data_IF_061694622912
#
_entry.id   IF_061694622912
#
_cell.length_a   1.000
_cell.length_b   1.000
_cell.length_c   1.000
_cell.angle_alpha   90.00
_cell.angle_beta   90.00
_cell.angle_gamma   90.00
#
_symmetry.space_group_name_H-M   'P 1'
#
loop_
_entity.id
_entity.type
_entity.pdbx_description
1 polymer ?
#
# COMPACT_ATOMS: atom_id res chain seq x y z
N UNK A 1 58.73 -37.26 -63.68
CA UNK A 1 58.38 -39.14 -64.02
C UNK A 1 57.04 -39.50 -63.36
N UNK A 2 55.83 -40.11 -63.86
CA UNK A 2 54.89 -40.34 -63.06
C UNK A 2 54.77 -40.75 -62.28
N UNK A 3 54.34 -41.15 -61.10
CA UNK A 3 52.73 -42.01 -60.73
C UNK A 3 52.07 -41.56 -59.63
N UNK A 4 50.47 -41.64 -59.29
CA UNK A 4 49.40 -42.24 -58.86
C UNK A 4 49.76 -42.18 -57.44
N UNK A 5 48.34 -41.20 -57.23
CA UNK A 5 47.23 -41.28 -56.76
C UNK A 5 46.52 -42.67 -55.84
N UNK A 6 46.36 -42.77 -54.87
CA UNK A 6 45.57 -43.34 -53.90
C UNK A 6 45.02 -42.68 -52.90
N UNK A 7 43.60 -42.58 -53.29
CA UNK A 7 42.33 -41.51 -51.84
C UNK A 7 41.74 -42.71 -51.01
N UNK A 8 41.93 -42.93 -49.77
CA UNK A 8 41.11 -43.59 -48.96
C UNK A 8 40.84 -42.80 -47.74
N UNK A 9 39.23 -42.57 -47.56
CA UNK A 9 38.58 -42.11 -47.00
C UNK A 9 38.21 -43.27 -45.56
N UNK A 10 38.75 -42.50 -44.49
CA UNK A 10 38.32 -43.16 -43.32
C UNK A 10 37.78 -42.72 -42.06
N UNK A 11 36.00 -42.56 -41.95
CA UNK A 11 35.76 -41.97 -41.11
C UNK A 11 36.01 -43.26 -39.96
N UNK A 12 35.84 -42.70 -38.53
CA UNK A 12 36.07 -43.32 -37.58
C UNK A 12 35.56 -42.68 -36.31
N UNK A 13 34.08 -42.61 -36.20
CA UNK A 13 33.98 -41.82 -34.98
C UNK A 13 34.09 -42.00 -33.69
N UNK A 14 34.35 -40.44 -32.75
CA UNK A 14 35.12 -40.89 -31.52
C UNK A 14 33.60 -40.91 -30.81
N UNK A 15 33.00 -42.02 -30.05
CA UNK A 15 32.06 -41.83 -29.05
C UNK A 15 32.63 -40.94 -27.99
N UNK A 16 32.14 -39.83 -27.94
CA UNK A 16 32.42 -39.05 -26.10
C UNK A 16 31.35 -39.37 -25.93
N UNK A 17 31.11 -40.38 -24.47
CA UNK A 17 29.67 -40.54 -23.89
C UNK A 17 30.13 -39.23 -22.96
N UNK A 18 28.59 -38.75 -23.52
CA UNK A 18 28.24 -37.16 -22.54
C UNK A 18 26.99 -37.84 -21.70
N UNK A 19 27.76 -37.72 -20.43
CA UNK A 19 27.11 -37.90 -19.20
C UNK A 19 25.59 -36.74 -19.30
N UNK A 20 24.54 -36.63 -20.05
CA UNK A 20 23.49 -35.74 -20.06
C UNK A 20 22.91 -36.02 -18.68
N UNK A 21 23.09 -34.81 -18.06
CA UNK A 21 22.34 -34.69 -16.63
C UNK A 21 20.73 -34.44 -16.95
N UNK A 22 20.47 -35.49 -16.80
CA UNK A 22 19.02 -35.35 -16.67
C UNK A 22 18.47 -33.95 -15.92
N UNK A 23 17.87 -33.16 -16.71
CA UNK A 23 17.53 -31.66 -15.98
C UNK A 23 16.94 -30.27 -17.23
N UNK A 24 16.97 -30.71 -18.56
CA UNK A 24 16.76 -29.40 -19.22
C UNK A 24 16.29 -30.13 -20.52
N UNK A 25 15.12 -30.73 -20.60
CA UNK A 25 14.46 -31.38 -21.54
C UNK A 25 13.37 -30.47 -22.33
N UNK A 26 13.54 -29.10 -22.02
CA UNK A 26 12.43 -28.21 -22.71
C UNK A 26 13.26 -27.07 -23.54
N UNK A 27 14.73 -26.28 -23.09
CA UNK A 27 15.12 -25.07 -23.58
C UNK A 27 16.02 -25.09 -24.95
N UNK A 28 15.82 -26.07 -25.24
CA UNK A 28 16.49 -25.90 -26.53
C UNK A 28 15.26 -26.33 -27.58
N UNK A 29 14.04 -26.72 -27.44
CA UNK A 29 12.87 -26.84 -28.47
C UNK A 29 12.02 -25.54 -28.24
N UNK A 30 12.15 -24.62 -26.88
CA UNK A 30 11.55 -23.29 -26.60
C UNK A 30 12.39 -22.59 -27.53
N UNK A 31 14.25 -22.10 -27.39
CA UNK A 31 14.65 -21.42 -28.07
C UNK A 31 14.32 -21.72 -29.90
N UNK A 32 14.19 -22.54 -30.44
CA UNK A 32 14.05 -23.14 -31.39
C UNK A 32 12.41 -22.85 -32.23
N UNK A 33 11.82 -22.54 -31.04
CA UNK A 33 10.17 -22.21 -31.55
C UNK A 33 10.37 -20.51 -31.71
N UNK A 34 11.12 -19.70 -30.72
CA UNK A 34 11.24 -18.07 -30.71
C UNK A 34 12.08 -17.95 -32.21
N UNK A 35 13.12 -18.86 -32.03
CA UNK A 35 13.93 -18.37 -33.62
C UNK A 35 12.48 -18.56 -34.94
N UNK A 36 12.13 -19.26 -34.92
CA UNK A 36 11.08 -19.88 -36.25
C UNK A 36 10.19 -18.86 -36.17
N UNK A 37 9.97 -18.21 -34.70
CA UNK A 37 8.87 -16.82 -34.69
C UNK A 37 9.23 -15.83 -34.97
N UNK A 38 10.35 -16.12 -34.79
CA UNK A 38 10.90 -14.54 -35.38
C UNK A 38 11.24 -14.02 -36.79
N UNK A 39 11.36 -15.38 -37.49
CA UNK A 39 11.75 -15.58 -39.02
C UNK A 39 10.13 -15.90 -39.69
N UNK A 40 9.42 -15.25 -39.01
CA UNK A 40 7.92 -15.50 -39.88
C UNK A 40 7.80 -14.07 -40.14
N UNK A 41 6.72 -13.35 -40.84
CA UNK A 41 6.58 -11.85 -40.93
C UNK A 41 5.56 -11.43 -40.42
N UNK A 42 6.01 -10.60 -39.75
CA UNK A 42 5.27 -10.20 -38.54
C UNK A 42 5.63 -8.30 -38.46
N UNK A 43 4.24 -7.80 -38.38
CA UNK A 43 4.61 -6.26 -38.08
C UNK A 43 5.27 -5.61 -36.67
N UNK A 44 5.66 -6.60 -36.17
CA UNK A 44 6.25 -6.40 -34.86
C UNK A 44 7.96 -6.77 -35.37
N UNK A 45 8.68 -5.55 -34.84
CA UNK A 45 10.15 -6.12 -34.54
C UNK A 45 10.48 -7.82 -34.24
N UNK A 46 11.22 -8.36 -34.53
CA UNK A 46 11.53 -9.79 -34.32
C UNK A 46 12.19 -9.57 -32.62
N UNK A 47 12.85 -8.54 -32.55
CA UNK A 47 13.55 -8.11 -31.56
C UNK A 47 12.61 -8.10 -30.10
N UNK A 48 11.98 -7.50 -30.34
CA UNK A 48 10.61 -7.07 -29.69
C UNK A 48 9.67 -8.53 -29.24
N UNK A 49 9.43 -9.75 -30.02
CA UNK A 49 8.55 -11.07 -29.60
C UNK A 49 9.39 -10.94 -28.04
N UNK A 50 8.19 -11.27 -27.11
CA UNK A 50 8.51 -12.11 -25.83
C UNK A 50 8.46 -13.59 -25.90
N UNK A 51 9.32 -14.53 -25.47
CA UNK A 51 9.20 -15.86 -25.83
C UNK A 51 8.22 -16.25 -24.66
N UNK A 52 8.11 -15.84 -23.58
CA UNK A 52 7.41 -16.43 -23.07
C UNK A 52 5.79 -15.54 -22.96
N UNK A 53 5.84 -15.40 -23.61
CA UNK A 53 4.23 -15.07 -24.53
C UNK A 53 3.42 -15.92 -25.07
N UNK A 54 4.36 -17.37 -25.79
CA UNK A 54 3.95 -18.34 -26.24
C UNK A 54 4.12 -20.06 -24.84
N UNK A 55 4.10 -19.01 -23.84
CA UNK A 55 4.32 -20.11 -22.48
C UNK A 55 3.43 -19.91 -21.77
N UNK A 56 2.87 -21.05 -21.49
CA UNK A 56 1.85 -21.18 -20.41
C UNK A 56 2.22 -21.18 -18.76
N UNK A 57 3.74 -21.31 -18.76
CA UNK A 57 4.24 -21.42 -17.51
C UNK A 57 4.03 -22.71 -16.70
N UNK A 58 3.60 -23.54 -17.31
CA UNK A 58 3.55 -24.81 -16.55
C UNK A 58 3.47 -26.05 -17.55
N UNK A 59 4.66 -25.60 -18.15
CA UNK A 59 5.53 -26.69 -18.79
C UNK A 59 6.19 -27.84 -18.01
N UNK A 60 5.83 -29.02 -18.33
CA UNK A 60 7.10 -29.68 -17.60
C UNK A 60 8.58 -29.51 -17.24
N UNK A 61 9.12 -29.08 -16.04
CA UNK A 61 10.15 -28.79 -15.75
C UNK A 61 10.41 -27.47 -15.98
N UNK A 62 9.90 -26.75 -15.92
CA UNK A 62 9.77 -25.40 -15.35
C UNK A 62 9.62 -25.45 -13.83
N UNK A 63 11.04 -24.01 -13.48
CA UNK A 63 11.01 -24.06 -12.14
C UNK A 63 10.04 -22.90 -11.58
N UNK A 64 9.59 -23.18 -10.01
CA UNK A 64 8.35 -22.41 -9.39
C UNK A 64 7.38 -23.34 -9.68
N UNK A 65 6.70 -24.41 -10.36
CA UNK A 65 5.51 -24.77 -10.43
C UNK A 65 5.20 -25.34 -8.93
N UNK A 66 3.65 -25.18 -8.81
CA UNK A 66 3.18 -25.56 -7.30
C UNK A 66 1.68 -25.65 -7.47
N UNK A 67 1.09 -26.33 -6.93
CA UNK A 67 -0.06 -26.81 -6.83
C UNK A 67 -0.99 -25.11 -6.74
N UNK A 68 -2.12 -24.49 -7.51
CA UNK A 68 -3.62 -23.63 -7.13
C UNK A 68 -2.21 -22.91 -8.22
N UNK A 69 -1.42 -22.95 -8.88
CA UNK A 69 -1.14 -22.40 -10.34
C UNK A 69 -2.04 -22.29 -11.38
N UNK A 70 -2.46 -21.64 -12.04
CA UNK A 70 -3.23 -21.22 -13.31
C UNK A 70 -2.49 -21.54 -14.82
N UNK A 71 -2.43 -21.87 -16.01
CA UNK A 71 -1.40 -21.72 -16.65
C UNK A 71 -2.20 -20.44 -17.72
N UNK A 72 -1.08 -19.63 -18.07
CA UNK A 72 -0.99 -18.30 -18.34
C UNK A 72 -2.32 -18.46 -20.15
N UNK A 73 -2.76 -17.69 -20.37
CA UNK A 73 -3.07 -17.63 -21.97
C UNK A 73 -1.47 -17.18 -22.51
N UNK A 74 -1.73 -18.01 -23.77
CA UNK A 74 -0.49 -17.55 -24.88
C UNK A 74 -0.57 -16.79 -26.36
N UNK A 75 -0.02 -15.79 -26.77
CA UNK A 75 0.14 -15.63 -27.94
C UNK A 75 1.46 -15.73 -28.65
N UNK A 76 1.59 -15.48 -29.94
CA UNK A 76 2.93 -15.54 -30.66
C UNK A 76 3.41 -14.36 -30.64
N UNK A 77 3.00 -13.00 -30.79
CA UNK A 77 2.93 -11.89 -31.21
C UNK A 77 2.53 -10.55 -29.87
N UNK A 78 2.64 -11.49 -28.66
CA UNK A 78 3.03 -10.30 -27.38
C UNK A 78 1.59 -9.79 -27.10
N UNK A 79 0.61 -10.54 -27.73
CA UNK A 79 -1.02 -10.03 -27.52
C UNK A 79 -1.12 -8.56 -28.50
N UNK A 80 -0.31 -8.19 -29.70
CA UNK A 80 -0.75 -7.04 -29.97
C UNK A 80 -2.07 -6.75 -31.02
N UNK A 81 -3.00 -7.76 -30.85
CA UNK A 81 -4.08 -7.71 -31.26
C UNK A 81 -4.63 -8.13 -30.28
N UNK A 82 -4.88 -8.04 -29.24
CA UNK A 82 -5.60 -8.39 -28.27
C UNK A 82 -7.44 -8.11 -28.50
N UNK A 83 -6.89 -6.80 -28.73
CA UNK A 83 -8.72 -6.03 -28.63
C UNK A 83 -9.63 -6.40 -29.85
N UNK A 84 -8.72 -7.47 -30.93
CA UNK A 84 -9.42 -7.16 -32.25
C UNK A 84 -11.18 -7.79 -31.63
N UNK A 85 -11.93 -7.21 -32.81
CA UNK A 85 -13.27 -6.78 -32.58
C UNK A 85 -14.19 -6.67 -31.59
N UNK A 86 -13.21 -5.48 -30.54
CA UNK A 86 -13.34 -4.89 -29.52
C UNK A 86 -13.91 -3.69 -29.41
N UNK A 87 -14.96 -2.55 -28.72
CA UNK A 87 -14.50 -1.35 -28.62
C UNK A 87 -13.09 -1.01 -28.17
N UNK A 88 -12.59 -0.04 -28.82
CA UNK A 88 -11.49 0.03 -28.43
C UNK A 88 -11.24 1.42 -27.58
N UNK A 89 -10.52 1.68 -26.05
CA UNK A 89 -10.54 2.84 -25.40
C UNK A 89 -10.38 4.09 -25.89
N UNK A 90 -9.47 3.89 -27.09
CA UNK A 90 -8.80 4.75 -27.59
C UNK A 90 -8.90 6.89 -26.66
N UNK A 91 -8.23 6.70 -26.20
CA UNK A 91 -8.14 7.91 -25.13
C UNK A 91 -9.52 8.47 -24.51
N UNK A 92 -10.14 7.73 -24.50
CA UNK A 92 -11.48 8.17 -23.93
C UNK A 92 -12.20 7.87 -22.84
N UNK A 93 -13.03 7.89 -21.92
CA UNK A 93 -13.15 6.90 -20.71
C UNK A 93 -14.83 6.50 -21.31
N UNK A 94 -14.38 5.31 -21.32
CA UNK A 94 -15.93 4.37 -22.20
C UNK A 94 -16.65 3.35 -20.91
N UNK A 95 -17.45 4.53 -19.62
CA UNK A 95 -18.10 3.63 -19.20
C UNK A 95 -19.13 2.42 -19.13
N UNK A 96 -19.10 1.91 -20.36
CA UNK A 96 -19.79 0.98 -21.12
C UNK A 96 -18.70 -0.64 -20.78
N UNK A 97 -17.60 -0.05 -20.59
CA UNK A 97 -16.54 -1.29 -21.23
C UNK A 97 -15.70 -1.07 -22.41
N UNK A 98 -14.70 -0.97 -22.43
CA UNK A 98 -13.09 -1.22 -23.53
C UNK A 98 -12.37 -2.31 -23.54
N UNK A 99 -11.72 -2.50 -24.13
CA UNK A 99 -10.39 -2.53 -24.28
C UNK A 99 -8.94 -1.95 -24.78
N UNK A 100 -7.96 -1.89 -24.16
CA UNK A 100 -6.98 -1.40 -24.23
C UNK A 100 -5.61 -1.66 -25.16
N UNK A 101 -5.31 -1.37 -26.16
CA UNK A 101 -4.22 -2.00 -26.62
C UNK A 101 -2.83 -1.59 -26.60
N UNK A 102 -3.04 -0.49 -25.68
CA UNK A 102 -1.41 -0.13 -25.22
C UNK A 102 -0.52 -0.49 -24.28
N UNK A 103 0.67 -1.10 -25.00
CA UNK A 103 1.40 -2.09 -24.11
C UNK A 103 1.65 -1.39 -22.54
N UNK A 104 1.91 -2.10 -21.73
CA UNK A 104 2.26 -1.18 -20.18
C UNK A 104 3.10 -0.50 -19.95
N UNK A 105 4.83 -0.36 -20.79
CA UNK A 105 5.64 0.41 -20.85
C UNK A 105 6.75 -0.20 -19.80
N UNK A 106 7.78 0.67 -19.99
CA UNK A 106 8.81 0.40 -19.43
C UNK A 106 8.81 0.51 -17.54
N UNK A 107 9.30 -0.49 -17.25
CA UNK A 107 9.17 -0.86 -15.48
C UNK A 107 9.97 -0.46 -15.09
N UNK A 108 10.13 -0.13 -13.52
CA UNK A 108 11.44 0.36 -12.78
C UNK A 108 12.19 -0.70 -12.49
N UNK A 109 13.42 -0.60 -12.29
CA UNK A 109 14.07 -1.44 -11.68
C UNK A 109 13.35 -1.69 -10.10
N UNK A 110 13.89 -3.04 -9.31
CA UNK A 110 13.26 -3.37 -7.91
C UNK A 110 14.08 -1.98 -7.04
N UNK A 111 15.05 -1.31 -7.24
CA UNK A 111 15.36 0.13 -5.99
C UNK A 111 14.36 0.84 -6.43
N UNK A 112 14.04 1.11 -7.38
CA UNK A 112 13.09 1.80 -7.82
C UNK A 112 11.67 1.66 -7.90
N UNK A 113 11.27 1.31 -6.66
CA UNK A 113 9.74 0.68 -6.80
C UNK A 113 9.26 1.47 -6.23
N UNK A 114 8.19 2.54 -6.85
CA UNK A 114 6.84 3.24 -5.84
C UNK A 114 6.79 3.26 -5.10
N UNK A 115 6.69 4.15 -3.74
CA UNK A 115 5.73 3.93 -2.70
C UNK A 115 4.70 5.57 -2.39
N UNK A 116 3.47 4.91 -1.50
CA UNK A 116 2.76 6.32 -1.09
C UNK A 116 2.81 6.14 0.29
N UNK A 117 2.73 7.24 1.15
CA UNK A 117 2.24 6.93 2.34
C UNK A 117 1.53 8.47 2.51
N UNK A 118 0.20 8.10 3.52
CA UNK A 118 -0.46 9.68 3.56
C UNK A 118 -0.20 10.07 4.94
N UNK A 119 0.36 11.19 5.28
CA UNK A 119 0.84 11.56 6.59
C UNK A 119 -0.12 12.80 6.94
N UNK A 120 -1.15 13.29 6.24
CA UNK A 120 -2.08 13.82 6.79
C UNK A 120 -3.57 13.65 6.04
N UNK A 121 -4.85 12.99 6.58
CA UNK A 121 -5.01 13.02 8.07
C UNK A 121 -3.96 11.66 8.49
N UNK A 122 -3.61 11.63 9.75
CA UNK A 122 -3.44 10.52 10.79
C UNK A 122 -3.83 9.27 10.77
N UNK A 123 -3.72 8.34 10.57
CA UNK A 123 -4.70 7.03 11.15
C UNK A 123 -5.67 7.63 12.83
N UNK A 124 -6.87 7.27 12.48
CA UNK A 124 -8.05 7.48 13.82
C UNK A 124 -7.75 9.10 14.13
N UNK A 125 -7.07 9.70 13.36
CA UNK A 125 -7.83 11.34 13.69
C UNK A 125 -9.10 11.87 13.56
N UNK A 126 -9.24 12.93 14.57
CA UNK A 126 -11.22 13.22 14.35
C UNK A 126 -10.73 14.94 13.95
N UNK A 127 -10.93 15.02 12.65
CA UNK A 127 -11.03 16.37 12.22
C UNK A 127 -12.42 16.98 12.44
N UNK A 128 -12.44 18.54 12.43
CA UNK A 128 -13.39 19.33 12.73
C UNK A 128 -14.63 19.55 11.47
N UNK A 129 -16.35 19.24 11.92
CA UNK A 129 -16.39 19.01 10.19
C UNK A 129 -16.73 20.39 9.84
N UNK A 130 -16.57 20.33 8.72
CA UNK A 130 -16.75 21.23 7.45
C UNK A 130 -15.94 22.78 7.67
N UNK A 131 -14.50 22.20 8.29
CA UNK A 131 -13.54 23.06 8.19
C UNK A 131 -12.68 22.04 7.08
N UNK A 132 -11.84 23.62 6.37
CA UNK A 132 -10.86 23.13 5.27
C UNK A 132 -9.84 22.74 5.93
N UNK A 133 -9.28 21.59 5.49
CA UNK A 133 -7.95 20.80 5.83
C UNK A 133 -7.32 20.13 4.43
N UNK A 134 -5.79 19.82 4.64
CA UNK A 134 -5.03 19.16 3.75
C UNK A 134 -4.91 17.49 3.82
N UNK A 135 -5.04 16.89 2.79
CA UNK A 135 -4.59 15.20 2.26
C UNK A 135 -2.83 15.74 1.93
N UNK A 136 -2.19 14.83 2.33
CA UNK A 136 -0.78 15.03 2.42
C UNK A 136 -0.45 13.67 2.04
N UNK A 137 0.96 13.51 1.15
CA UNK A 137 0.79 12.29 0.77
C UNK A 137 2.35 12.50 0.54
N UNK A 138 3.49 11.52 0.96
CA UNK A 138 4.46 11.28 1.47
C UNK A 138 4.71 10.70 -0.19
N UNK A 139 5.63 10.11 -1.04
CA UNK A 139 5.92 9.73 -2.64
C UNK A 139 7.39 8.98 -2.17
N UNK A 140 7.58 8.33 -3.04
CA UNK A 140 9.30 8.06 -3.09
C UNK A 140 9.41 7.54 -4.58
N UNK A 141 9.93 7.37 -5.26
CA UNK A 141 10.77 6.90 -6.66
C UNK A 141 9.56 7.47 -7.67
N UNK A 142 8.71 8.75 -7.63
CA UNK A 142 7.96 9.45 -8.39
C UNK A 142 7.80 10.63 -8.57
N UNK A 143 8.53 10.35 -9.90
CA UNK A 143 8.55 11.74 -11.16
C UNK A 143 7.30 12.01 -11.01
N UNK A 144 6.56 12.80 -10.27
CA UNK A 144 5.27 13.41 -10.28
C UNK A 144 5.14 14.57 -11.19
N UNK A 145 3.84 15.42 -11.48
CA UNK A 145 3.34 16.38 -12.09
C UNK A 145 3.51 16.26 -13.23
N UNK A 146 3.22 15.11 -13.98
CA UNK A 146 2.75 14.59 -15.10
C UNK A 146 1.29 13.77 -15.37
N UNK A 147 0.19 15.16 -15.25
CA UNK A 147 -0.66 14.91 -15.87
C UNK A 147 -1.47 15.00 -17.32
N UNK A 148 -1.62 13.48 -17.50
CA UNK A 148 -2.40 14.05 -19.11
C UNK A 148 -3.70 14.08 -19.17
N UNK A 149 -4.22 14.98 -20.42
CA UNK A 149 -5.19 14.86 -20.68
C UNK A 149 -6.73 13.77 -20.22
N UNK A 150 -6.99 13.46 -19.36
CA UNK A 150 -7.84 12.22 -19.11
C UNK A 150 -9.50 12.47 -20.15
N UNK A 151 -9.49 13.23 -20.70
CA UNK A 151 -10.79 13.74 -21.92
C UNK A 151 -9.96 12.99 -23.33
N UNK A 152 -9.21 13.06 -23.95
CA UNK A 152 -8.49 12.57 -24.89
C UNK A 152 -7.58 11.99 -24.92
N UNK A 153 -6.59 11.70 -24.00
CA UNK A 153 -5.55 11.24 -23.87
C UNK A 153 -5.43 9.58 -22.61
N UNK A 154 -6.63 9.71 -22.61
CA UNK A 154 -6.83 8.53 -21.66
C UNK A 154 -6.13 6.80 -22.00
N UNK A 155 -5.48 6.60 -20.98
CA UNK A 155 -4.35 5.43 -21.19
C UNK A 155 -3.73 4.89 -22.66
N UNK A 156 -3.71 6.31 -23.29
CA UNK A 156 -2.97 6.39 -24.92
C UNK A 156 -1.22 6.33 -25.16
N UNK A 157 -0.51 6.27 -23.95
CA UNK A 157 0.93 5.56 -23.61
C UNK A 157 1.03 4.95 -22.61
N UNK A 158 2.10 4.24 -23.20
CA UNK A 158 3.34 3.84 -21.81
C UNK A 158 3.27 3.80 -20.75
N UNK A 159 3.39 3.71 -19.42
CA UNK A 159 4.48 3.67 -18.48
C UNK A 159 6.17 4.10 -19.00
N UNK A 160 6.07 5.42 -18.72
CA UNK A 160 7.60 5.65 -18.79
C UNK A 160 8.58 6.32 -17.66
N UNK A 161 9.40 5.81 -18.02
CA UNK A 161 10.22 6.40 -16.27
C UNK A 161 11.50 7.50 -16.77
N UNK A 162 11.54 8.02 -15.69
CA UNK A 162 12.84 9.56 -15.91
C UNK A 162 13.98 8.77 -16.13
N UNK A 163 14.71 9.91 -15.59
CA UNK A 163 16.74 9.64 -16.28
C UNK A 163 17.17 9.04 -14.77
N UNK A 164 16.16 8.70 -13.42
CA UNK A 164 16.92 8.37 -12.85
C UNK A 164 15.99 6.77 -12.28
N UNK A 165 15.32 6.19 -13.41
CA UNK A 165 14.62 4.97 -13.45
C UNK A 165 13.63 5.15 -12.52
N UNK A 166 13.10 6.33 -11.98
CA UNK A 166 11.91 6.81 -11.05
C UNK A 166 10.55 6.81 -12.15
N UNK A 167 8.95 6.32 -11.82
CA UNK A 167 8.03 6.39 -12.56
C UNK A 167 7.53 7.86 -12.89
N UNK A 168 7.15 8.23 -14.00
CA UNK A 168 6.79 9.25 -14.35
C UNK A 168 5.14 9.54 -14.62
N UNK A 169 4.82 10.10 -13.58
CA UNK A 169 3.15 10.24 -13.12
C UNK A 169 2.99 10.94 -12.23
N UNK A 170 2.01 10.66 -11.92
CA UNK A 170 0.85 12.07 -10.81
C UNK A 170 0.04 11.05 -9.64
N UNK A 171 -0.24 10.91 -8.66
CA UNK A 171 -1.33 11.09 -7.32
C UNK A 171 -2.85 11.40 -7.74
N UNK A 172 -3.32 10.67 -7.46
CA UNK A 172 -5.10 10.44 -6.73
C UNK A 172 -5.05 10.38 -5.79
N UNK A 173 -6.11 11.07 -5.23
CA UNK A 173 -6.50 10.89 -3.46
C UNK A 173 -8.17 10.75 -3.61
N UNK A 174 -8.92 9.92 -3.09
CA UNK A 174 -10.23 9.48 -2.85
C UNK A 174 -10.47 9.28 -1.43
N UNK A 175 -11.15 10.25 -1.20
CA UNK A 175 -12.08 10.30 0.11
C UNK A 175 -13.76 9.62 0.38
N UNK A 176 -13.65 8.42 0.73
CA UNK A 176 -14.64 7.79 0.67
C UNK A 176 -15.21 7.42 2.46
N UNK A 177 -16.75 7.77 2.79
CA UNK A 177 -17.69 7.19 4.00
C UNK A 177 -17.64 5.38 3.67
N UNK A 178 -16.91 5.42 5.17
CA UNK A 178 -17.04 3.97 5.35
C UNK A 178 -17.83 3.67 6.50
N UNK A 179 -18.91 4.14 7.28
CA UNK A 179 -19.59 4.53 8.30
C UNK A 179 -19.02 4.20 9.90
N UNK A 180 -17.76 3.55 9.39
CA UNK A 180 -17.15 2.84 11.16
C UNK A 180 -16.05 2.53 10.36
N UNK A 181 -15.10 2.64 11.22
CA UNK A 181 -13.60 2.31 11.69
C UNK A 181 -13.63 0.91 11.38
N UNK A 182 -14.14 0.12 12.20
CA UNK A 182 -14.19 -1.31 11.84
C UNK A 182 -15.55 -1.52 10.46
N UNK A 183 -15.93 -1.11 9.89
CA UNK A 183 -16.14 -1.45 8.16
C UNK A 183 -15.52 -2.63 7.42
N UNK A 184 -16.16 -3.80 7.83
CA UNK A 184 -15.61 -4.83 6.87
C UNK A 184 -16.17 -4.66 5.24
N UNK A 185 -17.26 -3.91 4.88
CA UNK A 185 -17.88 -3.89 3.42
C UNK A 185 -16.79 -2.90 2.90
N UNK A 186 -16.22 -3.62 1.64
CA UNK A 186 -15.87 -2.78 0.51
C UNK A 186 -16.93 -1.72 0.36
N UNK A 187 -17.08 0.23 0.25
CA UNK A 187 -17.56 1.04 -0.45
C UNK A 187 -17.67 0.74 -1.80
N UNK A 188 -18.66 1.44 -2.26
CA UNK A 188 -19.34 1.77 -3.67
C UNK A 188 -17.82 2.46 -4.44
N UNK A 189 -17.36 2.09 -5.84
CA UNK A 189 -15.92 2.72 -5.58
C UNK A 189 -16.42 4.08 -6.45
N UNK A 190 -17.95 3.82 -6.82
CA UNK A 190 -18.67 5.23 -7.78
C UNK A 190 -19.10 5.83 -6.88
N UNK A 191 -18.72 5.95 -5.68
CA UNK A 191 -19.49 6.81 -4.44
C UNK A 191 -18.38 7.39 -3.80
N UNK A 192 -18.07 8.72 -3.49
CA UNK A 192 -16.67 9.22 -2.71
C UNK A 192 -17.52 11.03 -2.32
N UNK A 193 -16.76 11.01 -0.76
CA UNK A 193 -17.21 12.74 -0.52
C UNK A 193 -16.41 13.27 -0.86
N UNK A 194 -14.85 13.06 -1.54
CA UNK A 194 -14.14 13.82 -2.26
C UNK A 194 -13.24 13.21 -3.18
N UNK A 195 -12.46 13.29 -4.34
CA UNK A 195 -11.89 13.17 -5.25
C UNK A 195 -10.64 14.73 -5.63
N UNK A 196 -9.60 14.02 -6.24
CA UNK A 196 -8.57 14.60 -6.57
C UNK A 196 -7.58 13.87 -7.32
N UNK A 197 -7.43 14.55 -8.33
CA UNK A 197 -5.96 14.52 -9.30
C UNK A 197 -5.27 15.65 -8.84
N UNK A 198 -3.56 15.26 -8.00
CA UNK A 198 -2.77 16.31 -7.62
C UNK A 198 -1.97 15.95 -9.23
N UNK A 199 -2.06 17.43 -9.75
CA UNK A 199 -1.47 17.22 -11.15
C UNK A 199 -0.35 18.18 -10.93
N UNK A 200 0.41 18.54 -9.99
CA UNK A 200 1.53 19.10 -9.96
C UNK A 200 2.89 17.91 -8.94
N UNK A 201 4.43 18.89 -9.22
CA UNK A 201 5.24 18.33 -8.41
C UNK A 201 5.06 18.23 -7.31
N UNK A 202 4.14 18.70 -6.04
CA UNK A 202 4.20 19.06 -5.12
C UNK A 202 5.59 20.25 -4.45
N UNK A 203 6.13 19.58 -3.23
CA UNK A 203 7.18 20.32 -2.74
C UNK A 203 8.40 19.81 -3.78
N UNK A 204 9.11 19.13 -4.86
CA UNK A 204 9.92 18.65 -5.36
C UNK A 204 10.69 17.48 -4.66
N UNK A 205 10.71 16.76 -3.02
CA UNK A 205 10.84 16.25 -2.89
C UNK A 205 9.75 15.24 -2.39
N UNK A 206 8.90 14.81 -2.92
CA UNK A 206 7.97 13.92 -3.08
C UNK A 206 6.67 14.01 -2.09
N UNK A 207 6.95 15.14 -1.21
CA UNK A 207 5.13 15.10 -0.66
C UNK A 207 4.16 16.34 -1.59
N UNK A 208 2.91 15.58 -1.90
CA UNK A 208 1.70 15.53 -2.69
C UNK A 208 0.43 16.24 -1.87
N UNK A 209 0.15 17.33 -2.24
CA UNK A 209 -0.73 18.21 -1.26
C UNK A 209 -2.30 17.90 -2.13
N UNK A 210 -3.38 17.87 -1.76
CA UNK A 210 -4.67 18.12 -2.31
C UNK A 210 -5.79 19.07 -0.51
N UNK A 211 -6.24 20.01 -1.22
CA UNK A 211 -7.25 20.94 -0.21
C UNK A 211 -8.74 20.39 -0.38
N UNK A 212 -8.94 20.28 0.78
CA UNK A 212 -10.33 19.70 0.88
C UNK A 212 -11.00 21.24 1.30
N UNK A 213 -11.15 22.04 0.32
CA UNK A 213 -12.01 23.27 0.63
C UNK A 213 -13.49 22.91 0.96
N UNK A 214 -13.42 23.35 2.04
CA UNK A 214 -14.80 23.53 3.22
C UNK A 214 -14.93 22.45 3.86
N UNK A 215 -13.91 21.09 3.93
CA UNK A 215 -13.81 20.31 4.94
C UNK A 215 -15.41 19.38 4.27
N UNK A 216 -15.68 18.19 5.46
CA UNK A 216 -16.55 16.87 5.06
C UNK A 216 -17.40 17.40 6.26
N UNK A 217 -18.38 16.64 6.33
CA UNK A 217 -19.62 16.64 6.86
C UNK A 217 -19.29 15.55 8.26
N UNK A 218 -19.98 15.33 9.43
CA UNK A 218 -19.05 14.48 10.07
C UNK A 218 -19.80 12.89 9.88
N UNK A 219 -18.73 12.53 10.09
CA UNK A 219 -18.58 10.53 9.72
C UNK A 219 -17.33 10.46 9.63
N UNK A 220 -17.53 8.44 9.37
CA UNK A 220 -16.02 8.17 9.60
C UNK A 220 -15.73 7.71 7.96
N UNK A 221 -14.39 7.83 7.71
CA UNK A 221 -13.68 8.18 6.73
C UNK A 221 -12.69 7.24 6.11
N UNK A 222 -12.33 6.44 4.92
CA UNK A 222 -11.25 6.59 4.58
C UNK A 222 -10.50 7.20 3.41
N UNK A 223 -8.90 7.78 3.47
CA UNK A 223 -8.87 8.76 1.84
C UNK A 223 -7.59 7.15 1.86
N UNK A 224 -7.93 7.18 0.59
CA UNK A 224 -7.05 6.24 -0.09
C UNK A 224 -5.76 6.99 -1.15
N UNK A 225 -4.88 6.64 -1.61
CA UNK A 225 -4.28 7.31 -2.60
C UNK A 225 -4.43 6.08 -3.91
N UNK A 226 -4.31 6.75 -5.43
CA UNK A 226 -4.06 5.94 -6.61
C UNK A 226 -2.97 6.55 -7.16
N UNK A 227 -1.62 5.85 -7.26
CA UNK A 227 -0.23 6.20 -8.06
C UNK A 227 -0.76 6.07 -9.37
N UNK A 228 -0.83 6.46 -10.58
CA UNK A 228 -0.92 6.58 -11.79
C UNK A 228 0.16 6.92 -12.60
N UNK A 229 0.88 6.24 -13.87
CA UNK A 229 1.77 7.05 -14.83
C UNK A 229 0.48 7.93 -15.19
N UNK A 230 1.47 8.69 -16.06
CA UNK A 230 1.02 9.87 -16.78
C UNK A 230 -0.14 9.77 -17.72
N UNK A 231 -0.35 8.38 -18.39
CA UNK A 231 -2.06 8.50 -19.31
C UNK A 231 -2.77 7.66 -18.12
N UNK A 232 -3.05 7.83 -17.13
CA UNK A 232 -3.69 7.40 -15.82
C UNK A 232 -3.83 5.80 -16.06
N UNK A 233 -3.05 4.97 -16.37
CA UNK A 233 -3.02 3.82 -16.05
C UNK A 233 -2.40 3.42 -14.98
N UNK A 234 -2.73 2.88 -13.77
CA UNK A 234 -2.02 1.90 -12.77
C UNK A 234 -0.46 1.76 -12.75
N UNK A 235 0.49 2.40 -11.85
CA UNK A 235 1.42 2.08 -12.14
C UNK A 235 2.10 0.27 -11.91
N UNK A 236 3.34 0.06 -12.94
CA UNK A 236 3.57 -1.93 -13.25
C UNK A 236 5.06 -1.60 -12.52
N UNK A 237 4.91 -3.08 -11.79
CA UNK A 237 5.77 -3.05 -11.39
C UNK A 237 6.72 -4.66 -11.48
N UNK A 238 8.40 -4.34 -10.97
CA UNK A 238 9.34 -5.43 -11.63
C UNK A 238 8.73 -6.75 -11.00
N UNK A 239 8.52 -7.06 -9.30
CA UNK A 239 8.15 -8.16 -8.74
C UNK A 239 7.14 -8.41 -8.05
N UNK A 240 6.54 -9.52 -8.21
CA UNK A 240 5.42 -9.65 -7.24
C UNK A 240 5.04 -9.77 -5.86
N UNK A 241 6.28 -10.37 -5.23
CA UNK A 241 6.70 -10.22 -3.71
C UNK A 241 7.31 -8.56 -3.19
N UNK A 242 6.08 -7.31 -3.17
CA UNK A 242 6.59 -6.49 -2.58
C UNK A 242 5.19 -5.68 -1.97
N UNK A 243 4.92 -4.49 -1.62
CA UNK A 243 4.34 -3.87 -0.79
C UNK A 243 3.40 -3.09 -1.64
N UNK A 244 2.72 -2.94 -1.17
CA UNK A 244 1.28 -2.29 -2.30
C UNK A 244 2.51 -1.03 -2.56
N UNK A 245 2.12 -0.25 -3.77
CA UNK A 245 2.59 1.18 -3.77
C UNK A 245 2.18 2.51 -3.42
N UNK A 246 0.03 2.32 -3.20
CA UNK A 246 -0.82 3.32 -2.76
C UNK A 246 -1.02 2.73 -1.21
N UNK A 247 -1.08 4.03 -0.32
CA UNK A 247 -1.64 3.84 1.07
C UNK A 247 -3.14 4.54 1.31
N UNK A 248 -3.71 3.74 2.41
CA UNK A 248 -5.26 4.11 2.78
C UNK A 248 -5.05 4.24 4.22
N UNK A 249 -5.86 5.34 4.90
CA UNK A 249 -5.85 5.35 6.09
C UNK A 249 -7.31 5.67 6.23
N UNK A 250 -7.54 5.34 7.71
CA UNK A 250 -9.20 5.93 8.51
C UNK A 250 -9.23 6.82 9.61
N UNK A 251 -10.16 7.69 9.44
CA UNK A 251 -9.78 9.18 10.20
C UNK A 251 -11.66 9.38 10.90
N UNK A 252 -11.89 9.77 11.66
CA UNK A 252 -13.43 10.55 12.07
C UNK A 252 -13.53 11.54 11.51
N UNK A 253 -14.35 12.80 11.24
CA UNK A 253 -15.05 14.10 11.04
C UNK A 253 -15.98 13.87 12.21
N UNK A 254 -15.67 14.63 13.35
CA UNK A 254 -16.67 15.11 14.34
C UNK A 254 -17.32 16.83 14.29
N UNK A 255 -18.57 16.53 14.82
CA UNK A 255 -19.15 17.85 15.10
C UNK A 255 -18.46 18.93 15.56
N UNK A 256 -18.51 20.40 14.71
CA UNK A 256 -18.21 21.69 15.04
C UNK A 256 -18.61 21.97 16.51
N UNK A 257 -17.69 22.35 17.57
CA UNK A 257 -18.65 22.29 18.80
C UNK A 257 -18.66 23.81 18.48
N UNK A 258 -18.48 24.76 17.45
CA UNK A 258 -18.79 26.07 18.02
C UNK A 258 -20.34 26.04 17.78
N UNK A 259 -21.07 26.00 18.80
CA UNK A 259 -22.83 26.33 19.66
C UNK A 259 -22.79 26.18 21.01
N UNK A 260 -22.41 27.23 21.98
CA UNK A 260 -22.33 27.77 23.48
C UNK A 260 -23.39 26.22 23.39
N UNK A 261 -23.38 25.58 24.77
CA UNK A 261 -24.19 24.83 25.61
C UNK A 261 -23.14 24.71 27.05
N UNK A 262 -23.47 25.69 27.78
CA UNK A 262 -22.78 25.82 29.10
C UNK A 262 -22.79 24.04 29.73
N UNK A 263 -21.59 23.84 29.61
CA UNK A 263 -21.68 22.50 31.19
C UNK A 263 -21.65 23.26 32.36
N UNK A 264 -22.99 23.21 32.74
CA UNK A 264 -23.38 23.57 33.74
C UNK A 264 -22.45 22.11 34.65
N UNK A 265 -21.77 22.35 35.60
CA UNK A 265 -21.53 21.54 36.88
C UNK A 265 -22.84 20.97 37.71
N UNK A 266 -22.92 20.33 37.17
CA UNK A 266 -24.68 19.54 37.88
C UNK A 266 -23.88 19.09 39.49
N UNK A 267 -23.53 20.03 40.30
CA UNK A 267 -24.04 19.60 41.58
C UNK A 267 -24.68 18.35 42.48
N UNK A 268 -24.62 17.51 42.25
CA UNK A 268 -25.56 16.31 42.82
C UNK A 268 -25.84 17.27 43.72
N UNK A 269 -26.72 17.80 44.35
CA UNK A 269 -27.40 18.16 45.85
C UNK A 269 -28.87 17.42 45.74
N UNK A 270 -28.88 16.49 46.17
CA UNK A 270 -30.20 15.90 46.02
C UNK A 270 -31.07 16.22 47.20
N UNK A 271 -32.08 16.66 47.56
CA UNK A 271 -32.84 16.91 48.94
C UNK A 271 -33.31 17.90 48.95
N UNK A 272 -34.97 17.80 48.20
CA UNK A 272 -36.10 18.03 48.25
C UNK A 272 -36.74 17.83 49.26
N UNK A 273 -37.52 18.84 49.47
CA UNK A 273 -38.09 18.98 50.92
C UNK A 273 -39.61 18.32 51.04
N UNK A 274 -40.06 17.46 51.79
CA UNK A 274 -41.62 17.32 52.00
C UNK A 274 -42.08 17.55 53.44
N UNK A 275 -42.67 18.19 53.48
CA UNK A 275 -43.32 18.58 54.84
C UNK A 275 -44.90 17.84 55.38
N UNK A 276 -44.31 16.77 56.58
CA UNK A 276 -45.83 16.20 57.24
C UNK A 276 -45.52 16.21 58.76
N UNK A 277 -46.62 16.28 59.63
CA UNK A 277 -47.04 16.88 60.79
C UNK A 277 -46.89 15.49 61.85
N UNK A 278 -46.31 15.95 62.78
CA UNK A 278 -47.11 15.45 64.07
C UNK A 278 -45.82 15.65 65.27
N UNK A 279 -46.67 15.62 66.21
CA UNK A 279 -45.75 16.25 67.71
C UNK A 279 -44.87 15.24 68.66
N UNK A 280 -44.10 16.40 69.31
CA UNK A 280 -43.42 14.77 70.39
C UNK A 280 -42.09 16.07 70.54
N UNK A 281 -42.63 16.99 71.79
CA UNK A 281 -42.03 16.77 72.86
C UNK A 281 -40.73 16.57 73.40
N UNK A 282 -39.98 17.85 74.35
CA UNK A 282 -38.81 17.93 75.27
C UNK A 282 -37.86 19.03 74.76
N UNK A 283 -37.77 19.78 75.28
CA UNK A 283 -37.41 20.48 76.43
C UNK A 283 -35.80 20.64 76.46
N UNK A 284 -35.69 21.87 76.99
CA UNK A 284 -34.26 22.62 77.41
C UNK A 284 -33.48 23.03 76.63
N UNK A 285 -33.80 24.70 77.01
CA UNK A 285 -33.19 25.03 77.51
C UNK A 285 -31.54 25.61 77.40
N UNK A 286 -30.51 26.68 77.28
CA UNK A 286 -30.61 27.97 77.24
C UNK A 286 -29.47 28.97 76.88
N UNK A 287 -29.22 29.75 75.69
CA UNK A 287 -28.46 31.01 76.87
C UNK A 287 -26.93 30.71 76.81
N UNK A 288 -26.39 31.14 75.48
CA UNK A 288 -25.51 32.20 75.41
C UNK A 288 -24.02 32.71 76.17
N UNK A 289 -22.86 33.09 75.94
CA UNK A 289 -22.19 34.22 76.50
C UNK A 289 -20.93 33.42 76.68
N UNK A 290 -19.81 33.85 75.57
CA UNK A 290 -18.30 33.85 75.71
C UNK A 290 -17.15 34.27 76.34
N UNK A 291 -15.90 33.79 76.37
CA UNK A 291 -14.38 34.31 77.00
C UNK A 291 -13.81 33.24 76.98
N UNK A 292 -12.70 33.19 76.14
CA UNK A 292 -11.68 33.54 76.14
C UNK A 292 -10.32 32.88 76.93
N UNK A 293 -9.13 33.25 76.61
CA UNK A 293 -7.49 32.52 76.89
C UNK A 293 -7.89 30.92 76.67
N UNK A 294 -6.56 30.18 76.65
CA UNK A 294 -4.75 30.49 76.88
C UNK A 294 -3.90 29.84 75.69
N UNK A 295 -3.22 30.59 75.48
CA UNK A 295 -1.73 30.26 74.61
C UNK A 295 -1.11 28.71 75.25
N UNK A 296 -0.08 28.20 74.18
CA UNK A 296 0.88 27.26 74.41
C UNK A 296 0.56 25.54 73.96
N UNK A 297 1.29 25.17 73.09
CA UNK A 297 2.26 23.85 72.70
C UNK A 297 2.19 23.10 72.49
N UNK A 298 3.53 22.61 71.37
CA UNK A 298 4.32 21.57 71.05
C UNK A 298 3.55 20.56 69.90
N UNK A 299 4.23 20.31 68.59
CA UNK A 299 5.04 19.45 67.82
C UNK A 299 4.15 18.70 66.75
N UNK A 300 4.44 18.41 65.51
CA UNK A 300 4.05 17.34 64.82
C UNK A 300 4.34 17.30 63.13
N UNK A 301 5.46 18.12 63.05
CA UNK A 301 5.74 18.25 61.52
C UNK A 301 6.97 17.14 61.01
N UNK A 302 6.83 16.22 60.06
CA UNK A 302 7.50 14.93 59.05
C UNK A 302 8.30 15.87 58.13
N UNK A 303 9.01 15.05 57.92
CA UNK A 303 9.95 15.57 56.72
C UNK A 303 11.55 14.75 56.57
N UNK A 304 11.77 13.92 56.61
CA UNK A 304 13.00 13.07 55.92
C UNK A 304 12.61 12.40 55.08
N UNK A 305 13.84 12.48 54.05
CA UNK A 305 15.21 12.94 53.33
C UNK A 305 16.01 11.38 53.68
N UNK A 306 16.41 10.84 51.89
CA UNK A 306 18.30 10.07 52.21
C UNK A 306 17.93 10.41 50.77
N UNK A 307 18.97 10.58 50.53
CA UNK A 307 19.69 10.26 48.64
C UNK A 307 20.90 8.89 48.96
N UNK A 308 20.81 8.25 47.75
CA UNK A 308 22.57 8.31 46.77
C UNK A 308 23.11 6.47 46.59
N UNK A 309 23.16 6.48 45.52
CA UNK A 309 24.30 5.68 45.10
C UNK A 309 25.06 4.62 45.15
N UNK A 310 24.51 3.39 43.90
CA UNK A 310 26.03 3.61 42.93
C UNK A 310 26.28 1.86 42.89
N UNK A 311 27.08 1.49 41.65
CA UNK A 311 28.03 0.73 40.99
C UNK A 311 27.88 -0.63 41.00
N UNK A 312 28.28 -0.96 39.45
CA UNK A 312 29.28 -1.87 38.65
C UNK A 312 28.01 -3.18 38.81
N UNK A 313 28.45 -3.86 37.37
CA UNK A 313 29.37 -3.72 36.11
C UNK A 313 29.18 -5.05 35.44
N UNK A 314 29.57 -5.05 34.22
CA UNK A 314 30.83 -6.10 33.27
C UNK A 314 29.80 -7.43 33.15
N UNK A 315 29.49 -7.96 31.40
CA UNK A 315 29.95 -7.74 30.30
C UNK A 315 29.87 -9.14 29.30
N UNK A 316 30.48 -8.87 28.09
CA UNK A 316 30.56 -9.53 27.09
C UNK A 316 29.91 -10.93 26.89
N UNK A 317 29.67 -11.24 25.57
CA UNK A 317 30.21 -12.63 24.67
C UNK A 317 28.97 -13.14 23.67
N UNK A 318 29.58 -13.15 22.67
CA UNK A 318 29.30 -14.10 21.20
C UNK A 318 28.61 -15.23 21.15
N UNK A 319 27.83 -14.65 20.27
CA UNK A 319 27.69 -16.02 18.74
C UNK A 319 27.10 -17.52 19.03
N UNK A 320 26.82 -17.78 17.68
CA UNK A 320 25.54 -19.04 17.39
C UNK A 320 26.07 -20.57 17.27
N UNK A 321 25.04 -21.32 17.52
CA UNK A 321 25.10 -22.93 17.09
C UNK A 321 23.60 -23.23 15.98
N UNK A 322 24.68 -23.64 14.96
CA UNK A 322 23.72 -24.51 14.17
C UNK A 322 22.99 -26.14 14.76
N UNK A 323 22.37 -26.34 13.78
CA UNK A 323 22.15 -27.84 13.89
C UNK A 323 21.19 -29.00 14.51
N UNK A 324 20.25 -29.59 13.96
CA UNK A 324 19.40 -30.69 14.95
C UNK A 324 18.27 -31.24 14.35
N UNK A 325 18.36 -32.13 12.93
CA UNK A 325 17.16 -32.81 12.69
C UNK A 325 16.05 -33.15 13.93
N UNK A 326 15.21 -34.03 13.31
CA UNK A 326 14.46 -34.66 13.52
C UNK A 326 12.75 -34.48 13.41
N UNK A 327 11.99 -35.35 12.53
CA UNK A 327 10.73 -35.16 11.55
C UNK A 327 9.63 -36.41 12.25
N UNK A 328 8.84 -37.05 11.82
CA UNK A 328 7.71 -36.38 11.79
C UNK A 328 6.38 -36.10 12.63
N UNK A 329 5.33 -35.82 12.62
CA UNK A 329 4.21 -36.49 13.26
C UNK A 329 2.96 -36.28 12.09
N UNK A 330 2.20 -37.32 11.84
CA UNK A 330 1.28 -37.45 11.30
C UNK A 330 -0.37 -37.23 11.78
N UNK A 331 -1.54 -36.77 11.84
CA UNK A 331 -2.88 -37.18 12.30
C UNK A 331 -2.92 -35.66 12.56
N UNK A 332 -4.59 -35.07 12.47
CA UNK A 332 -5.79 -35.69 11.42
C UNK A 332 -5.76 -34.68 10.34
#
# INVERSE_FOLDING_TARGET
MFRRLVLTLLLSAWLVESSILAGFNGAPEQASRLVARKNRQSCLKSNLIQSASDLTGQEPGTEGIKDGQSASATDANNFINFCEGQQITNGVQIRSGSCNGIPMGRIPAASNMISAMITNPKPGDALTASTTFNIQVQTSHLRAGTFVNPTTNYYTAPQDLDGNGDIIGHCHVTIQDIGSLQSTSPPDPSRFAFFKGIDDDGNGQGLLQAVVDGGLPAGVYRVCTMIAAANHQPVTMPVAQRGAQDDCTKFEVVANQNGGGDNQNASNNQGGADNQNGPGNQNGTNNSIPNNQTNQGVNGGQGRGSKGRGSKGRGRGFRPGQRGQRGPFRRL
#
